data_IF_863621802590
#
_entry.id   IF_863621802590
#
_cell.length_a   1.000
_cell.length_b   1.000
_cell.length_c   1.000
_cell.angle_alpha   90.00
_cell.angle_beta   90.00
_cell.angle_gamma   90.00
#
_symmetry.space_group_name_H-M   'P 1'
#
loop_
_entity.id
_entity.type
_entity.pdbx_description
1 polymer ?
#
# COMPACT_ATOMS: atom_id res chain seq x y z
N UNK A 1 -0.14 20.14 9.55
CA UNK A 1 0.04 18.34 10.04
C UNK A 1 1.20 18.40 10.54
N UNK A 2 1.31 16.86 11.35
CA UNK A 2 1.92 16.88 12.36
C UNK A 2 3.30 16.21 11.84
N UNK A 3 3.98 15.95 12.78
CA UNK A 3 5.58 15.92 11.68
C UNK A 3 5.79 14.65 11.52
N UNK A 4 5.38 13.88 12.57
CA UNK A 4 5.87 12.50 12.50
C UNK A 4 4.92 11.88 10.84
N UNK A 5 3.41 12.56 10.31
CA UNK A 5 3.01 12.40 8.99
C UNK A 5 4.11 12.72 8.01
N UNK A 6 4.33 14.13 7.90
CA UNK A 6 5.37 14.43 7.72
C UNK A 6 6.50 13.63 6.93
N UNK A 7 7.21 13.12 7.86
CA UNK A 7 8.39 12.17 7.61
C UNK A 7 7.94 11.03 7.16
N UNK A 8 6.38 10.60 7.56
CA UNK A 8 6.23 9.23 6.50
C UNK A 8 5.82 9.42 5.09
N UNK A 9 5.52 10.69 4.91
CA UNK A 9 5.14 11.49 3.38
C UNK A 9 6.56 10.97 2.79
N UNK A 10 7.77 11.86 3.45
CA UNK A 10 8.51 12.11 2.73
C UNK A 10 9.48 10.92 2.92
N UNK A 11 9.53 9.75 3.51
CA UNK A 11 9.69 8.68 3.81
C UNK A 11 9.09 8.01 1.91
N UNK A 12 8.06 7.71 1.92
CA UNK A 12 7.23 6.77 0.98
C UNK A 12 7.82 8.11 -0.67
N UNK A 13 7.71 9.37 -0.30
CA UNK A 13 8.49 9.94 -1.28
C UNK A 13 10.27 9.60 -1.79
N UNK A 14 11.01 9.43 -0.97
CA UNK A 14 12.25 8.75 -1.42
C UNK A 14 12.78 7.18 -1.22
N UNK A 15 11.48 6.67 -1.10
CA UNK A 15 11.96 5.11 -1.06
C UNK A 15 12.48 4.55 -2.67
N UNK A 16 12.75 4.05 -2.74
CA UNK A 16 13.57 3.47 -3.77
C UNK A 16 13.64 2.16 -4.31
N UNK A 17 13.43 1.08 -3.07
CA UNK A 17 14.07 -0.31 -2.71
C UNK A 17 12.51 -0.50 -2.94
N UNK A 18 11.84 -0.43 -1.82
CA UNK A 18 10.06 -1.45 -1.58
C UNK A 18 9.28 -0.81 -2.89
N UNK A 19 8.80 -1.83 -3.52
CA UNK A 19 7.66 -2.37 -4.71
C UNK A 19 6.19 -1.61 -4.23
N UNK A 20 5.72 -1.16 -5.04
CA UNK A 20 3.91 -0.71 -4.56
C UNK A 20 2.63 -1.26 -3.92
N UNK A 21 3.24 -2.51 -3.46
CA UNK A 21 2.56 -3.10 -2.59
C UNK A 21 2.95 -3.00 -0.93
N UNK A 22 4.49 -2.43 -0.45
CA UNK A 22 4.92 -1.82 0.21
C UNK A 22 4.49 -0.32 0.87
N UNK A 23 4.68 0.39 -0.30
CA UNK A 23 4.09 1.71 -0.42
C UNK A 23 3.00 2.24 -0.09
N UNK A 24 1.97 1.56 -0.78
CA UNK A 24 0.37 1.38 -0.16
C UNK A 24 0.40 1.35 1.52
N UNK A 25 0.62 -0.04 2.30
CA UNK A 25 0.84 -0.39 3.26
C UNK A 25 1.51 0.96 3.93
N UNK A 26 2.68 1.37 3.76
CA UNK A 26 2.84 2.58 4.55
C UNK A 26 2.34 3.49 4.48
N UNK A 27 1.47 4.41 2.90
CA UNK A 27 0.63 5.32 3.14
C UNK A 27 -0.26 5.33 3.83
N UNK A 28 -1.07 3.68 3.65
CA UNK A 28 -2.17 3.54 5.01
C UNK A 28 -1.99 3.83 6.35
N UNK A 29 -0.71 3.58 6.79
CA UNK A 29 -0.11 3.50 7.81
C UNK A 29 0.04 5.22 8.33
N UNK A 30 0.64 5.84 7.42
CA UNK A 30 0.99 7.21 7.97
C UNK A 30 -0.70 7.96 7.77
N UNK A 31 -1.99 7.52 6.67
CA UNK A 31 -2.91 8.14 6.84
C UNK A 31 -3.80 7.71 7.97
N UNK A 32 -3.39 6.22 8.52
CA UNK A 32 -3.94 6.03 10.30
C UNK A 32 -3.29 6.90 11.28
N UNK A 33 -1.98 7.11 11.12
CA UNK A 33 -1.10 8.02 12.08
C UNK A 33 -1.58 9.45 11.84
N UNK A 34 -2.20 10.13 10.97
CA UNK A 34 -2.85 11.44 10.40
C UNK A 34 -4.22 11.68 11.14
N UNK A 35 -4.78 10.82 11.31
CA UNK A 35 -6.30 10.51 11.72
C UNK A 35 -5.96 10.31 13.43
N UNK A 36 -5.15 9.56 13.65
CA UNK A 36 -4.78 9.22 15.17
C UNK A 36 -4.08 10.96 15.86
N UNK A 37 -3.36 11.79 15.16
CA UNK A 37 -3.00 12.64 15.67
C UNK A 37 -3.27 14.03 15.26
N UNK A 38 -4.48 13.79 14.74
CA UNK A 38 -5.33 14.97 14.05
C UNK A 38 -5.54 15.94 15.68
N UNK A 39 -5.73 17.23 15.77
CA UNK A 39 -6.43 17.95 16.22
C UNK A 39 -7.32 18.79 15.93
N UNK A 40 -8.37 18.65 14.93
CA UNK A 40 -9.77 19.00 14.64
C UNK A 40 -10.68 18.16 15.79
N UNK A 41 -11.63 19.64 15.56
CA UNK A 41 -12.03 19.52 16.59
C UNK A 41 -13.90 19.46 16.46
N UNK A 42 -13.87 19.65 15.05
CA UNK A 42 -15.18 18.99 13.86
C UNK A 42 -14.82 17.80 12.87
N UNK A 43 -15.90 17.20 12.91
CA UNK A 43 -16.01 16.53 12.13
C UNK A 43 -15.56 16.59 10.59
N UNK A 44 -15.73 18.29 10.12
CA UNK A 44 -15.49 18.52 8.31
C UNK A 44 -13.58 18.87 8.74
N UNK A 45 -13.45 19.38 9.66
CA UNK A 45 -11.46 19.96 9.98
C UNK A 45 -11.30 18.84 9.66
N UNK A 46 -11.43 17.60 10.57
CA UNK A 46 -11.00 16.39 10.40
C UNK A 46 -11.21 15.65 9.05
N UNK A 47 -11.82 15.66 8.71
CA UNK A 47 -12.02 15.38 7.12
C UNK A 47 -10.87 16.22 5.60
N UNK A 48 -11.57 17.13 6.06
CA UNK A 48 -10.22 18.06 5.42
C UNK A 48 -8.56 18.28 5.53
N UNK A 49 -8.76 17.44 7.03
CA UNK A 49 -7.01 17.01 7.30
C UNK A 49 -6.54 15.96 6.41
N UNK A 50 -7.75 14.98 6.80
CA UNK A 50 -7.55 13.76 5.98
C UNK A 50 -7.71 13.75 4.66
N UNK A 51 -8.16 14.30 4.16
CA UNK A 51 -8.18 14.95 2.98
C UNK A 51 -6.85 15.25 2.05
N UNK A 52 -6.14 16.05 2.80
CA UNK A 52 -5.20 17.01 2.66
C UNK A 52 -3.90 15.38 2.58
N UNK A 53 -3.90 15.34 3.76
CA UNK A 53 -2.72 13.64 3.63
C UNK A 53 -3.09 12.81 2.52
N UNK A 54 -4.06 12.48 2.55
CA UNK A 54 -4.08 11.36 1.50
C UNK A 54 -3.86 11.67 -0.07
N UNK A 55 -4.08 13.48 -0.28
CA UNK A 55 -3.62 14.01 -1.34
C UNK A 55 -1.73 13.76 -1.53
N UNK A 56 -1.40 14.59 -0.39
CA UNK A 56 0.05 14.26 -0.69
C UNK A 56 0.76 13.24 -0.26
N UNK A 57 -0.21 12.16 -0.32
CA UNK A 57 0.59 10.69 0.14
C UNK A 57 0.61 9.84 -1.60
N UNK A 58 -0.98 10.29 -2.46
CA UNK A 58 -1.38 9.96 -3.32
C UNK A 58 -0.14 10.82 -4.64
N UNK A 59 0.07 11.68 -4.26
CA UNK A 59 1.13 12.48 -5.17
C UNK A 59 2.62 12.29 -5.11
N UNK A 60 3.12 11.70 -3.84
CA UNK A 60 4.52 11.55 -3.29
C UNK A 60 4.86 10.65 -4.61
N UNK A 61 4.41 9.33 -5.39
CA UNK A 61 4.62 8.91 -6.07
C UNK A 61 4.01 8.96 -7.53
N UNK A 62 3.74 9.84 -7.85
CA UNK A 62 2.28 9.86 -8.72
C UNK A 62 2.14 8.52 -10.05
N UNK A 63 3.60 8.15 -10.46
CA UNK A 63 3.38 6.89 -11.18
C UNK A 63 2.55 5.38 -10.45
N UNK A 64 2.66 6.09 -9.11
CA UNK A 64 2.37 4.51 -8.28
C UNK A 64 1.02 4.53 -8.11
N UNK A 65 -0.19 4.30 -8.92
CA UNK A 65 -1.65 4.24 -8.62
C UNK A 65 -1.87 3.34 -7.56
N UNK A 66 -1.52 2.39 -7.18
CA UNK A 66 -1.58 1.71 -5.77
C UNK A 66 -1.52 2.41 -4.50
N UNK A 67 -1.07 3.50 -4.95
CA UNK A 67 -1.01 4.10 -3.28
C UNK A 67 -1.76 5.46 -3.43
N UNK A 68 -2.48 5.75 -4.41
CA UNK A 68 -3.31 6.86 -4.40
C UNK A 68 -4.72 5.75 -4.07
N UNK A 69 -4.75 4.58 -4.61
CA UNK A 69 -5.97 3.78 -4.99
C UNK A 69 -6.21 3.39 -3.07
N UNK A 70 -5.31 3.28 -2.43
CA UNK A 70 -5.26 2.96 -1.20
C UNK A 70 -5.73 4.26 0.43
N UNK A 71 -5.12 4.73 -0.75
CA UNK A 71 -5.30 6.13 0.47
C UNK A 71 -6.74 6.93 0.39
N UNK A 72 -6.94 6.81 -1.12
CA UNK A 72 -8.49 7.36 -1.85
C UNK A 72 -9.50 6.49 -0.85
N UNK A 73 -9.54 4.75 -1.37
CA UNK A 73 -10.21 4.08 -0.38
C UNK A 73 -10.56 4.61 1.19
N UNK A 74 -9.41 4.57 2.07
CA UNK A 74 -9.55 4.61 3.08
C UNK A 74 -10.31 6.16 3.45
N UNK A 75 -9.90 7.41 2.53
CA UNK A 75 -10.66 8.49 2.56
C UNK A 75 -12.21 8.72 2.36
N UNK A 76 -12.67 7.29 1.69
CA UNK A 76 -14.16 7.41 1.05
C UNK A 76 -14.45 6.71 1.87
N UNK A 77 -13.99 5.99 2.51
CA UNK A 77 -15.31 4.98 3.87
C UNK A 77 -15.33 6.15 4.51
N UNK A 78 -14.27 6.57 5.35
CA UNK A 78 -14.40 7.26 6.07
C UNK A 78 -15.46 9.35 5.93
N UNK A 79 -15.38 9.90 4.77
CA UNK A 79 -16.28 10.72 4.43
C UNK A 79 -18.11 10.21 4.27
N UNK A 80 -17.82 8.84 4.15
CA UNK A 80 -19.39 8.23 3.64
C UNK A 80 -19.74 7.47 4.95
N UNK A 81 -19.19 7.46 6.12
CA UNK A 81 -19.59 7.29 7.05
C UNK A 81 -20.96 7.70 7.89
N UNK A 82 -21.60 6.74 7.86
CA UNK A 82 -22.87 7.62 8.34
C UNK A 82 -22.97 8.25 9.81
N UNK A 83 -23.22 9.47 10.04
CA UNK A 83 -23.31 10.27 11.24
C UNK A 83 -22.34 9.48 12.92
N UNK A 84 -21.19 9.05 12.58
CA UNK A 84 -20.18 9.39 13.52
C UNK A 84 -19.70 10.40 14.24
N UNK A 85 -19.82 11.12 15.58
CA UNK A 85 -19.24 11.63 16.50
C UNK A 85 -17.77 11.47 15.90
N UNK A 86 -16.98 12.60 16.25
CA UNK A 86 -15.30 12.59 16.06
C UNK A 86 -14.61 11.76 16.64
N UNK A 87 -15.05 11.05 17.55
CA UNK A 87 -13.81 10.22 18.31
C UNK A 87 -14.21 8.92 17.95
N UNK A 88 -15.39 8.60 17.31
CA UNK A 88 -15.68 7.54 17.08
C UNK A 88 -15.30 6.97 15.54
N UNK A 89 -15.02 8.39 14.71
CA UNK A 89 -14.66 8.52 13.39
C UNK A 89 -13.13 8.54 13.00
N UNK A 90 -12.52 9.57 14.14
CA UNK A 90 -11.55 8.78 14.27
C UNK A 90 -10.75 7.34 14.74
N UNK A 91 -11.76 6.32 15.78
CA UNK A 91 -10.87 5.02 15.84
C UNK A 91 -11.03 4.38 14.79
N UNK A 92 -12.22 4.91 14.13
CA UNK A 92 -12.71 3.88 12.63
C UNK A 92 -11.39 4.23 11.65
N UNK A 93 -11.21 5.60 11.12
CA UNK A 93 -9.98 5.87 10.56
C UNK A 93 -8.51 4.72 10.78
N UNK A 94 -7.79 4.64 12.22
CA UNK A 94 -7.36 3.97 12.44
C UNK A 94 -7.16 2.84 12.11
N UNK A 95 -8.07 2.02 12.56
CA UNK A 95 -8.80 0.54 12.46
C UNK A 95 -8.46 0.30 11.13
N UNK A 96 -9.28 1.13 10.68
CA UNK A 96 -9.50 0.66 9.08
C UNK A 96 -7.84 0.90 8.10
N UNK A 97 -7.52 1.71 8.25
CA UNK A 97 -5.94 1.82 7.42
C UNK A 97 -5.04 0.50 8.42
N UNK A 98 -5.62 -0.18 9.24
CA UNK A 98 -4.69 -1.19 9.52
C UNK A 98 -5.36 -1.92 8.73
N UNK A 99 -6.86 -2.86 8.99
CA UNK A 99 -7.15 -3.29 8.21
C UNK A 99 -7.09 -3.46 6.39
N UNK A 100 -6.93 -2.42 6.26
CA UNK A 100 -6.62 -2.41 4.56
C UNK A 100 -5.47 -2.21 4.43
N UNK A 101 -4.42 -2.43 5.38
CA UNK A 101 -2.75 -2.70 4.90
C UNK A 101 -2.69 -3.89 5.23
N UNK A 102 -3.37 -4.53 6.16
CA UNK A 102 -3.20 -6.02 5.70
C UNK A 102 -4.08 -6.94 4.93
N UNK A 103 -5.09 -6.34 4.89
CA UNK A 103 -5.96 -6.86 3.35
C UNK A 103 -5.36 -6.90 2.18
N UNK A 104 -4.25 -6.22 1.68
CA UNK A 104 -3.31 -5.71 0.97
C UNK A 104 -2.13 -6.72 0.78
N UNK A 105 -1.96 -7.16 1.73
CA UNK A 105 -0.72 -7.84 2.23
C UNK A 105 -1.28 -9.19 1.95
N UNK A 106 -2.37 -9.99 2.68
CA UNK A 106 -2.99 -11.30 2.75
C UNK A 106 -3.86 -11.23 0.66
N UNK A 107 -3.70 -10.07 0.36
CA UNK A 107 -3.85 -10.31 -1.33
C UNK A 107 -3.15 -10.78 -2.16
N UNK A 108 -1.66 -10.33 -1.61
CA UNK A 108 -0.57 -10.71 -2.32
C UNK A 108 -0.07 -11.26 -2.10
N UNK A 109 0.14 -12.36 -0.69
CA UNK A 109 -0.41 -13.90 -0.73
C UNK A 109 -1.13 -14.59 -1.76
N UNK A 110 -2.14 -14.57 -1.37
CA UNK A 110 -3.12 -15.20 -2.50
C UNK A 110 -2.46 -15.22 -3.72
N UNK A 111 -2.75 -13.44 -4.47
CA UNK A 111 -1.70 -13.95 -5.89
C UNK A 111 -0.69 -14.67 -5.75
N UNK A 112 0.38 -14.66 -4.61
CA UNK A 112 1.68 -15.39 -5.42
C UNK A 112 1.06 -16.70 -5.08
N UNK A 113 0.45 -17.33 -4.42
CA UNK A 113 -0.34 -18.82 -4.28
C UNK A 113 -0.78 -19.63 -6.01
N UNK A 114 -1.95 -18.19 -6.39
CA UNK A 114 -2.22 -18.36 -8.06
C UNK A 114 -0.98 -18.30 -8.68
N UNK A 115 -0.32 -17.68 -8.45
CA UNK A 115 0.50 -17.63 -9.45
C UNK A 115 1.88 -19.15 -9.68
N UNK A 116 1.59 -19.17 -8.69
CA UNK A 116 2.50 -20.33 -8.07
C UNK A 116 2.11 -21.12 -9.09
N UNK A 117 0.60 -21.46 -8.70
CA UNK A 117 0.12 -22.59 -9.62
C UNK A 117 0.06 -22.52 -11.29
N UNK A 118 0.63 -21.26 -11.81
CA UNK A 118 0.36 -21.49 -13.45
C UNK A 118 1.92 -22.17 -13.84
N UNK A 119 2.55 -22.04 -12.95
CA UNK A 119 3.72 -22.68 -13.28
C UNK A 119 3.87 -23.80 -13.06
N UNK A 120 4.78 -24.45 -14.64
CA UNK A 120 4.36 -26.36 -14.62
C UNK A 120 5.59 -26.29 -14.68
N UNK A 121 6.23 -28.21 -14.60
CA UNK A 121 7.64 -28.51 -14.61
C UNK A 121 8.27 -28.34 -16.05
N UNK A 122 9.42 -28.08 -15.59
CA UNK A 122 10.03 -27.28 -17.03
C UNK A 122 9.90 -26.21 -17.29
N UNK A 123 9.03 -25.31 -17.06
CA UNK A 123 8.97 -23.99 -17.67
C UNK A 123 9.93 -22.72 -17.72
N UNK A 124 9.56 -21.66 -18.26
CA UNK A 124 10.85 -21.09 -18.59
C UNK A 124 10.19 -19.84 -18.08
N UNK A 125 10.38 -19.16 -17.17
CA UNK A 125 9.52 -17.96 -16.27
C UNK A 125 10.57 -16.72 -16.72
N UNK A 126 10.02 -16.17 -17.34
CA UNK A 126 10.71 -14.48 -17.91
C UNK A 126 10.23 -13.36 -16.30
N UNK A 127 11.19 -12.33 -16.27
CA UNK A 127 10.66 -11.70 -15.16
C UNK A 127 11.35 -10.37 -15.68
N UNK A 128 11.33 -9.00 -15.43
CA UNK A 128 11.96 -7.85 -15.17
C UNK A 128 11.51 -7.12 -13.89
N UNK A 129 12.68 -6.02 -13.30
CA UNK A 129 12.65 -5.21 -12.20
C UNK A 129 12.10 -6.71 -11.25
N UNK A 130 11.70 -5.59 -9.71
CA UNK A 130 11.69 -6.13 -8.42
C UNK A 130 9.95 -6.52 -7.71
N UNK A 131 9.96 -7.77 -7.94
CA UNK A 131 8.44 -8.31 -7.24
C UNK A 131 8.56 -8.65 -6.17
N UNK A 132 8.13 -8.38 -4.82
CA UNK A 132 7.19 -9.46 -3.89
C UNK A 132 6.65 -10.59 -4.32
N UNK A 133 5.43 -10.55 -4.77
CA UNK A 133 4.74 -11.13 -5.14
C UNK A 133 5.25 -12.27 -5.86
N UNK A 134 6.06 -11.95 -7.07
CA UNK A 134 6.34 -12.68 -7.90
C UNK A 134 7.18 -13.74 -7.16
N UNK A 135 8.65 -13.14 -6.24
CA UNK A 135 9.66 -13.48 -5.46
C UNK A 135 8.65 -15.00 -4.45
N UNK A 136 7.99 -14.28 -3.72
CA UNK A 136 7.02 -15.95 -3.34
C UNK A 136 6.52 -16.49 -3.79
N UNK A 137 5.83 -16.18 -4.89
CA UNK A 137 5.04 -17.46 -6.25
C UNK A 137 6.64 -18.14 -6.82
N UNK A 138 7.07 -17.45 -7.02
CA UNK A 138 8.75 -18.56 -7.82
C UNK A 138 8.90 -18.89 -6.62
N UNK A 139 9.11 -18.69 -5.02
CA UNK A 139 9.71 -19.56 -4.35
C UNK A 139 8.92 -20.70 -3.62
N UNK A 140 7.49 -20.83 -3.99
CA UNK A 140 6.78 -21.80 -3.98
C UNK A 140 6.23 -22.93 -4.59
N UNK A 141 6.62 -22.32 -5.88
CA UNK A 141 6.94 -23.16 -7.23
C UNK A 141 8.24 -23.70 -7.48
N UNK A 142 9.16 -23.65 -6.76
CA UNK A 142 10.10 -24.21 -6.30
C UNK A 142 10.66 -25.48 -5.43
N UNK A 143 9.46 -24.86 -4.73
CA UNK A 143 9.37 -25.94 -3.21
C UNK A 143 8.55 -27.64 -4.08
N UNK A 144 8.35 -27.70 -5.40
CA UNK A 144 7.64 -28.80 -5.87
C UNK A 144 7.80 -29.35 -7.19
N UNK A 145 7.85 -28.11 -8.07
CA UNK A 145 8.34 -27.91 -9.58
C UNK A 145 9.67 -27.56 -9.80
N UNK A 146 10.72 -28.09 -11.01
CA UNK A 146 11.71 -27.43 -11.65
C UNK A 146 11.49 -26.81 -12.97
N UNK A 147 12.02 -25.26 -12.85
CA UNK A 147 12.19 -24.70 -13.67
C UNK A 147 13.16 -23.65 -14.49
N UNK A 148 13.20 -22.82 -14.90
CA UNK A 148 13.74 -21.72 -15.39
C UNK A 148 13.93 -20.27 -15.56
N UNK A 149 14.36 -19.77 -14.79
CA UNK A 149 13.80 -18.27 -14.69
C UNK A 149 15.17 -17.25 -15.15
N UNK A 150 14.14 -16.14 -16.06
CA UNK A 150 14.86 -15.66 -16.80
C UNK A 150 15.25 -14.05 -16.50
N UNK A 151 15.99 -13.62 -15.95
CA UNK A 151 15.77 -12.13 -15.01
C UNK A 151 16.42 -10.79 -15.83
N UNK A 152 15.71 -10.44 -16.57
CA UNK A 152 16.08 -8.94 -16.83
C UNK A 152 16.41 -7.93 -15.98
N UNK A 153 17.53 -7.38 -16.07
CA UNK A 153 18.13 -6.00 -15.69
C UNK A 153 16.49 -4.69 -15.60
N UNK A 154 16.95 -4.18 -14.72
CA UNK A 154 15.56 -2.90 -14.43
C UNK A 154 16.58 -1.64 -14.27
N UNK A 155 17.25 -1.85 -15.76
CA UNK A 155 17.93 0.15 -16.03
C UNK A 155 16.86 1.14 -15.78
N UNK A 156 17.09 1.72 -14.97
CA UNK A 156 16.48 3.47 -14.83
C UNK A 156 17.71 4.39 -14.84
N UNK A 157 17.10 4.90 -16.57
CA UNK A 157 18.53 6.38 -16.66
C UNK A 157 18.61 6.64 -15.62
N UNK A 158 20.18 7.54 -14.90
CA UNK A 158 20.85 8.06 -14.01
C UNK A 158 20.24 9.57 -14.53
#
# INVERSE_FOLDING_TARGET
MNVEVSKGIEAIKREKIQGAGWLSREALKVLGLAARTSQARERDEFLAELKEVAQELANARPSMAPIANSVARLFYECSNLAEPDLHSLREFAQRRALELAQALEQAAFRAAEQAAKLIEEGDRVMTCSYSSVLLQALRKGRGEKSFEILIAESKVDE
#
